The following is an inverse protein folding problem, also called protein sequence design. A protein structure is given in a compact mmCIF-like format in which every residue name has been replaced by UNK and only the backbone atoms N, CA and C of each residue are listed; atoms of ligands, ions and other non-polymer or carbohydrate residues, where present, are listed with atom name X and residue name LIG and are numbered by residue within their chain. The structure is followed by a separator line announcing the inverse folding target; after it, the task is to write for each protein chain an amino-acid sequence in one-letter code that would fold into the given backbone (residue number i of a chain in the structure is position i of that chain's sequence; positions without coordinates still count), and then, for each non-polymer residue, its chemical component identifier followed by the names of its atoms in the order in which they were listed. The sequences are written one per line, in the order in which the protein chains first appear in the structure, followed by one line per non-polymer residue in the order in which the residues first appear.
data_IF_204832563001
#
_entry.id   IF_204832563001
#
_cell.length_a   1.000
_cell.length_b   1.000
_cell.length_c   1.000
_cell.angle_alpha   90.00
_cell.angle_beta   90.00
_cell.angle_gamma   90.00
#
_symmetry.space_group_name_H-M   'P 1'
#
loop_
_entity.id
_entity.type
_entity.pdbx_description
1 polymer ?
2 water ?
#
# COMPACT_ATOMS: atom_id res chain seq x y z
N UNK A 3 -2.34 -35.92 -2.15
CA UNK A 3 -1.76 -36.24 -3.45
C UNK A 3 -2.21 -35.22 -4.52
N UNK A 4 -1.40 -34.17 -4.68
CA UNK A 4 -1.76 -33.05 -5.55
C UNK A 4 -1.68 -33.38 -7.03
N UNK A 5 -1.00 -34.46 -7.39
CA UNK A 5 -0.86 -34.80 -8.79
C UNK A 5 -1.88 -35.81 -9.29
N UNK A 6 -2.56 -36.54 -8.39
CA UNK A 6 -3.39 -37.65 -8.84
C UNK A 6 -4.78 -37.76 -8.22
N UNK A 7 -5.05 -37.20 -7.05
CA UNK A 7 -6.31 -37.43 -6.38
C UNK A 7 -7.23 -36.20 -6.36
N UNK A 8 -7.08 -35.29 -7.31
CA UNK A 8 -7.92 -34.09 -7.36
C UNK A 8 -9.01 -34.31 -8.38
N UNK A 9 -10.25 -34.05 -7.99
CA UNK A 9 -11.39 -34.15 -8.90
C UNK A 9 -11.74 -32.73 -9.32
N UNK A 10 -11.11 -32.28 -10.41
CA UNK A 10 -11.43 -30.95 -10.96
C UNK A 10 -12.75 -31.01 -11.69
N UNK A 11 -13.64 -30.08 -11.39
CA UNK A 11 -14.96 -30.01 -12.00
C UNK A 11 -15.04 -28.75 -12.86
N UNK A 12 -15.51 -28.91 -14.10
CA UNK A 12 -15.66 -27.78 -15.00
C UNK A 12 -16.49 -26.66 -14.38
N UNK A 13 -16.01 -25.43 -14.54
CA UNK A 13 -16.76 -24.23 -14.17
C UNK A 13 -17.22 -23.46 -15.41
N UNK A 14 -16.28 -23.03 -16.24
CA UNK A 14 -16.53 -22.12 -17.36
C UNK A 14 -15.26 -22.02 -18.20
N UNK A 15 -15.37 -22.24 -19.52
CA UNK A 15 -14.23 -22.14 -20.43
C UNK A 15 -13.05 -22.94 -19.87
N UNK A 16 -11.90 -22.29 -19.62
CA UNK A 16 -10.74 -23.05 -19.15
C UNK A 16 -10.63 -23.10 -17.63
N UNK A 17 -11.70 -22.78 -16.92
CA UNK A 17 -11.71 -22.72 -15.46
C UNK A 17 -12.37 -23.96 -14.88
N UNK A 18 -11.73 -24.57 -13.89
CA UNK A 18 -12.29 -25.70 -13.14
C UNK A 18 -12.03 -25.50 -11.66
N UNK A 19 -12.71 -26.30 -10.81
CA UNK A 19 -12.61 -26.11 -9.37
C UNK A 19 -12.67 -27.45 -8.66
N UNK A 20 -12.19 -27.49 -7.42
CA UNK A 20 -12.13 -28.76 -6.69
C UNK A 20 -12.06 -28.51 -5.19
N UNK A 21 -12.60 -29.47 -4.42
CA UNK A 21 -12.28 -29.57 -2.99
C UNK A 21 -11.00 -30.37 -2.87
N UNK A 22 -9.98 -29.80 -2.23
CA UNK A 22 -8.68 -30.45 -2.14
C UNK A 22 -8.06 -30.02 -0.83
N UNK A 23 -7.72 -30.97 0.03
CA UNK A 23 -7.43 -30.71 1.44
C UNK A 23 -6.00 -31.13 1.75
N UNK A 24 -5.16 -30.17 2.13
CA UNK A 24 -3.77 -30.49 2.41
C UNK A 24 -3.12 -29.33 3.17
N UNK A 25 -2.06 -29.65 3.91
CA UNK A 25 -1.26 -28.64 4.56
C UNK A 25 -0.29 -28.08 3.51
N UNK A 26 -0.41 -26.79 3.19
CA UNK A 26 0.32 -26.30 2.02
C UNK A 26 1.83 -26.39 2.21
N UNK A 27 2.32 -26.35 3.45
CA UNK A 27 3.75 -26.43 3.69
C UNK A 27 4.34 -27.78 3.28
N UNK A 28 3.51 -28.81 3.08
CA UNK A 28 4.05 -30.07 2.61
C UNK A 28 4.45 -30.01 1.14
N UNK A 29 3.91 -29.04 0.38
CA UNK A 29 4.12 -28.95 -1.05
C UNK A 29 4.72 -27.63 -1.51
N UNK A 30 4.69 -26.59 -0.68
CA UNK A 30 5.05 -25.25 -1.12
C UNK A 30 5.80 -24.51 -0.02
N UNK A 31 6.57 -23.52 -0.42
CA UNK A 31 7.02 -22.44 0.46
C UNK A 31 6.25 -21.17 0.08
N UNK A 32 5.77 -20.44 1.09
CA UNK A 32 4.99 -19.23 0.86
C UNK A 32 5.90 -18.01 0.80
N UNK A 33 5.64 -17.12 -0.15
CA UNK A 33 6.29 -15.81 -0.22
C UNK A 33 5.21 -14.75 -0.13
N UNK A 34 5.30 -13.91 0.89
CA UNK A 34 4.25 -12.93 1.16
C UNK A 34 4.29 -11.78 0.15
N UNK A 35 3.12 -11.22 -0.11
CA UNK A 35 2.99 -9.99 -0.90
C UNK A 35 2.52 -8.88 0.02
N UNK A 36 2.78 -7.65 -0.39
CA UNK A 36 2.31 -6.50 0.38
C UNK A 36 0.79 -6.56 0.48
N UNK A 37 0.21 -6.36 1.67
CA UNK A 37 -1.27 -6.47 1.80
C UNK A 37 -1.98 -5.19 1.37
N UNK A 38 -1.89 -4.88 0.08
CA UNK A 38 -2.69 -3.83 -0.50
C UNK A 38 -3.56 -4.43 -1.60
N UNK A 39 -4.29 -3.58 -2.31
CA UNK A 39 -5.19 -4.09 -3.33
C UNK A 39 -4.51 -4.62 -4.57
N UNK A 40 -3.19 -4.54 -4.66
CA UNK A 40 -2.46 -5.04 -5.81
C UNK A 40 -1.89 -6.42 -5.59
N UNK A 41 -2.28 -7.09 -4.50
CA UNK A 41 -1.60 -8.32 -4.09
C UNK A 41 -1.63 -9.41 -5.16
N UNK A 42 -2.74 -9.54 -5.92
CA UNK A 42 -2.76 -10.53 -7.00
C UNK A 42 -1.61 -10.29 -7.98
N UNK A 43 -1.47 -9.06 -8.45
CA UNK A 43 -0.42 -8.71 -9.40
C UNK A 43 0.97 -8.81 -8.76
N UNK A 44 1.06 -8.53 -7.45
CA UNK A 44 2.32 -8.68 -6.74
C UNK A 44 2.76 -10.14 -6.72
N UNK A 45 1.81 -11.06 -6.51
CA UNK A 45 2.14 -12.48 -6.48
C UNK A 45 2.61 -12.95 -7.85
N UNK A 46 1.91 -12.53 -8.91
CA UNK A 46 2.34 -12.94 -10.25
C UNK A 46 3.69 -12.30 -10.59
N UNK A 47 3.89 -11.04 -10.17
CA UNK A 47 5.20 -10.40 -10.35
C UNK A 47 6.31 -11.21 -9.69
N UNK A 48 6.06 -11.76 -8.50
CA UNK A 48 7.07 -12.57 -7.84
C UNK A 48 7.42 -13.79 -8.69
N UNK A 49 6.42 -14.39 -9.33
CA UNK A 49 6.67 -15.54 -10.20
C UNK A 49 7.52 -15.16 -11.41
N UNK A 50 7.17 -14.05 -12.07
CA UNK A 50 7.82 -13.68 -13.32
C UNK A 50 9.20 -13.05 -13.10
N UNK A 51 9.35 -12.24 -12.05
CA UNK A 51 10.51 -11.37 -11.89
C UNK A 51 11.31 -11.61 -10.62
N UNK A 52 10.91 -12.54 -9.77
CA UNK A 52 11.53 -12.80 -8.46
C UNK A 52 11.46 -11.60 -7.54
N UNK A 53 10.51 -10.70 -7.78
CA UNK A 53 10.24 -9.56 -6.91
C UNK A 53 8.80 -9.13 -7.14
N UNK A 54 8.14 -8.70 -6.07
CA UNK A 54 6.79 -8.17 -6.23
C UNK A 54 6.77 -6.77 -6.80
N UNK A 55 7.95 -6.14 -6.98
CA UNK A 55 8.03 -4.74 -7.40
C UNK A 55 7.56 -4.51 -8.82
N UNK A 56 7.41 -5.57 -9.62
CA UNK A 56 6.96 -5.38 -10.99
C UNK A 56 5.47 -5.57 -11.20
N UNK A 57 4.65 -5.36 -10.16
CA UNK A 57 3.22 -5.61 -10.32
C UNK A 57 2.57 -4.74 -11.39
N UNK A 58 3.06 -3.51 -11.62
CA UNK A 58 2.48 -2.67 -12.67
C UNK A 58 2.69 -3.30 -14.04
N UNK A 59 3.85 -3.90 -14.27
CA UNK A 59 4.08 -4.55 -15.56
C UNK A 59 3.10 -5.70 -15.78
N UNK A 60 2.71 -6.39 -14.71
CA UNK A 60 1.71 -7.44 -14.85
C UNK A 60 0.36 -6.83 -15.23
N UNK A 61 -0.03 -5.73 -14.58
CA UNK A 61 -1.26 -5.06 -14.96
C UNK A 61 -1.20 -4.63 -16.42
N UNK A 62 -0.05 -4.10 -16.84
CA UNK A 62 0.13 -3.67 -18.22
C UNK A 62 -0.04 -4.82 -19.20
N UNK A 63 0.57 -5.97 -18.91
CA UNK A 63 0.52 -7.06 -19.88
C UNK A 63 -0.88 -7.65 -19.98
N UNK A 64 -1.66 -7.59 -18.89
CA UNK A 64 -3.06 -8.01 -18.95
C UNK A 64 -3.87 -7.10 -19.86
N UNK A 65 -3.70 -5.78 -19.72
CA UNK A 65 -4.42 -4.86 -20.58
C UNK A 65 -4.04 -5.07 -22.04
N UNK A 66 -2.76 -5.31 -22.31
CA UNK A 66 -2.32 -5.47 -23.69
C UNK A 66 -2.87 -6.73 -24.31
N UNK A 67 -2.91 -7.84 -23.56
CA UNK A 67 -3.48 -9.07 -24.10
C UNK A 67 -4.99 -8.93 -24.30
N UNK A 68 -5.66 -8.19 -23.44
CA UNK A 68 -7.08 -7.94 -23.66
C UNK A 68 -7.30 -7.23 -24.99
N UNK A 69 -6.40 -6.31 -25.35
CA UNK A 69 -6.54 -5.59 -26.61
C UNK A 69 -6.22 -6.46 -27.82
N UNK A 70 -5.14 -7.24 -27.75
CA UNK A 70 -4.69 -7.98 -28.92
C UNK A 70 -5.44 -9.29 -29.10
N UNK A 71 -6.01 -9.84 -28.04
CA UNK A 71 -6.57 -11.20 -28.05
C UNK A 71 -7.94 -11.23 -27.39
N UNK A 72 -8.70 -10.14 -27.54
CA UNK A 72 -10.01 -10.03 -26.89
C UNK A 72 -10.90 -11.24 -27.16
N UNK A 73 -10.85 -11.77 -28.39
CA UNK A 73 -11.76 -12.84 -28.78
C UNK A 73 -11.56 -14.11 -27.97
N UNK A 74 -10.40 -14.31 -27.35
CA UNK A 74 -10.11 -15.52 -26.61
C UNK A 74 -10.47 -15.43 -25.13
N UNK A 75 -11.22 -14.41 -24.70
CA UNK A 75 -11.39 -14.11 -23.28
C UNK A 75 -12.86 -14.08 -22.85
N UNK A 76 -13.57 -15.20 -23.00
CA UNK A 76 -15.01 -15.21 -22.64
C UNK A 76 -15.28 -14.90 -21.18
N UNK A 77 -14.38 -15.26 -20.27
CA UNK A 77 -14.59 -14.91 -18.88
C UNK A 77 -14.55 -13.41 -18.67
N UNK A 78 -13.57 -12.74 -19.27
CA UNK A 78 -13.47 -11.29 -19.20
C UNK A 78 -14.74 -10.64 -19.77
N UNK A 79 -15.28 -11.23 -20.84
CA UNK A 79 -16.46 -10.66 -21.49
C UNK A 79 -17.66 -10.58 -20.57
N UNK A 80 -17.71 -11.41 -19.52
CA UNK A 80 -18.83 -11.38 -18.61
C UNK A 80 -18.90 -10.08 -17.82
N UNK A 81 -17.79 -9.36 -17.72
CA UNK A 81 -17.70 -8.20 -16.86
C UNK A 81 -17.30 -6.92 -17.58
N UNK A 82 -16.79 -7.00 -18.81
CA UNK A 82 -16.25 -5.84 -19.49
C UNK A 82 -16.74 -5.82 -20.93
N UNK A 83 -17.10 -4.63 -21.40
CA UNK A 83 -17.74 -4.50 -22.71
C UNK A 83 -16.72 -4.65 -23.83
N UNK A 84 -15.50 -4.17 -23.64
CA UNK A 84 -14.49 -4.15 -24.70
C UNK A 84 -13.14 -3.91 -24.04
N UNK A 85 -12.04 -4.06 -24.79
CA UNK A 85 -10.72 -3.86 -24.17
C UNK A 85 -10.53 -2.49 -23.56
N UNK A 86 -11.14 -1.45 -24.14
CA UNK A 86 -10.99 -0.11 -23.60
C UNK A 86 -11.67 0.01 -22.25
N UNK A 87 -12.83 -0.63 -22.09
CA UNK A 87 -13.51 -0.67 -20.80
C UNK A 87 -12.67 -1.37 -19.75
N UNK A 88 -12.07 -2.52 -20.10
CA UNK A 88 -11.21 -3.21 -19.14
C UNK A 88 -10.01 -2.35 -18.76
N UNK A 89 -9.37 -1.71 -19.74
CA UNK A 89 -8.21 -0.87 -19.45
C UNK A 89 -8.58 0.27 -18.52
N UNK A 90 -9.76 0.89 -18.76
CA UNK A 90 -10.22 1.99 -17.94
C UNK A 90 -10.40 1.57 -16.49
N UNK A 91 -11.05 0.43 -16.27
CA UNK A 91 -11.32 0.00 -14.90
C UNK A 91 -10.07 -0.53 -14.21
N UNK A 92 -9.21 -1.26 -14.92
CA UNK A 92 -8.05 -1.84 -14.27
C UNK A 92 -7.00 -0.79 -13.90
N UNK A 93 -7.03 0.38 -14.53
CA UNK A 93 -6.14 1.46 -14.15
C UNK A 93 -6.63 2.24 -12.94
N UNK A 94 -7.85 1.99 -12.48
CA UNK A 94 -8.42 2.81 -11.43
C UNK A 94 -7.77 2.49 -10.09
N UNK A 95 -7.62 3.53 -9.28
CA UNK A 95 -7.27 3.35 -7.88
C UNK A 95 -8.33 2.48 -7.23
N UNK A 96 -7.90 1.43 -6.56
CA UNK A 96 -8.84 0.56 -5.90
C UNK A 96 -9.26 -0.67 -6.69
N UNK A 97 -8.71 -0.87 -7.89
CA UNK A 97 -8.97 -2.11 -8.61
C UNK A 97 -8.23 -3.27 -7.95
N UNK A 98 -8.92 -4.41 -7.80
CA UNK A 98 -8.36 -5.62 -7.22
C UNK A 98 -8.29 -6.71 -8.27
N UNK A 99 -7.11 -7.31 -8.44
CA UNK A 99 -6.96 -8.39 -9.39
C UNK A 99 -7.54 -9.71 -8.89
N UNK A 100 -7.80 -10.61 -9.82
CA UNK A 100 -8.35 -11.90 -9.45
C UNK A 100 -8.67 -12.79 -10.62
N UNK A 101 -9.86 -13.39 -10.62
CA UNK A 101 -10.25 -14.38 -11.62
C UNK A 101 -10.17 -13.83 -13.05
N UNK A 102 -10.52 -12.55 -13.23
CA UNK A 102 -10.42 -11.97 -14.58
C UNK A 102 -8.99 -12.08 -15.11
N UNK A 103 -8.02 -11.69 -14.29
CA UNK A 103 -6.63 -11.72 -14.71
C UNK A 103 -6.03 -13.12 -14.71
N UNK A 104 -6.55 -14.02 -13.85
CA UNK A 104 -6.10 -15.40 -13.91
C UNK A 104 -6.41 -16.00 -15.28
N UNK A 105 -7.60 -15.73 -15.82
CA UNK A 105 -7.91 -16.17 -17.18
C UNK A 105 -6.95 -15.56 -18.19
N UNK A 106 -6.77 -14.23 -18.11
CA UNK A 106 -5.92 -13.54 -19.07
C UNK A 106 -4.50 -14.09 -19.03
N UNK A 107 -3.94 -14.23 -17.83
CA UNK A 107 -2.55 -14.65 -17.73
C UNK A 107 -2.36 -16.11 -18.14
N UNK A 108 -3.32 -16.98 -17.83
CA UNK A 108 -3.20 -18.38 -18.27
C UNK A 108 -3.09 -18.46 -19.78
N UNK A 109 -3.79 -17.58 -20.50
CA UNK A 109 -3.82 -17.62 -21.95
C UNK A 109 -2.67 -16.84 -22.58
N UNK A 110 -2.22 -15.76 -21.94
CA UNK A 110 -1.05 -15.03 -22.42
C UNK A 110 0.23 -15.83 -22.20
N UNK A 111 0.42 -16.35 -20.98
CA UNK A 111 1.66 -17.04 -20.64
C UNK A 111 1.64 -18.51 -21.03
N UNK A 112 0.48 -19.05 -21.41
CA UNK A 112 0.35 -20.46 -21.79
C UNK A 112 0.77 -21.38 -20.65
N UNK A 113 0.27 -21.08 -19.45
CA UNK A 113 0.46 -21.97 -18.32
C UNK A 113 -0.78 -21.93 -17.47
N UNK A 114 -0.77 -22.73 -16.42
CA UNK A 114 -1.90 -22.87 -15.53
C UNK A 114 -1.76 -21.92 -14.35
N UNK A 115 -2.89 -21.37 -13.89
CA UNK A 115 -2.94 -20.52 -12.71
C UNK A 115 -3.90 -21.17 -11.72
N UNK A 116 -3.46 -21.33 -10.46
CA UNK A 116 -4.29 -21.97 -9.45
C UNK A 116 -4.39 -21.07 -8.22
N UNK A 117 -5.62 -20.88 -7.72
CA UNK A 117 -5.88 -20.25 -6.43
C UNK A 117 -6.18 -21.35 -5.42
N UNK A 118 -5.38 -21.41 -4.36
CA UNK A 118 -5.55 -22.41 -3.30
C UNK A 118 -6.14 -21.71 -2.08
N UNK A 119 -7.37 -22.08 -1.72
CA UNK A 119 -8.09 -21.42 -0.63
C UNK A 119 -7.56 -21.85 0.73
N UNK A 120 -7.21 -20.89 1.58
CA UNK A 120 -6.65 -21.22 2.89
C UNK A 120 -7.05 -20.14 3.87
N UNK A 121 -7.71 -20.53 4.96
CA UNK A 121 -8.24 -19.56 5.93
C UNK A 121 -7.57 -19.60 7.29
N UNK A 122 -6.67 -20.55 7.54
CA UNK A 122 -6.03 -20.65 8.85
C UNK A 122 -4.51 -20.64 8.75
N UNK A 123 -3.97 -20.19 7.61
CA UNK A 123 -2.53 -20.18 7.29
C UNK A 123 -1.86 -21.55 7.40
N UNK A 124 -2.62 -22.65 7.31
CA UNK A 124 -2.02 -23.99 7.35
C UNK A 124 -2.65 -24.88 6.29
N UNK A 125 -3.98 -24.98 6.32
CA UNK A 125 -4.72 -25.97 5.53
C UNK A 125 -5.38 -25.30 4.33
N UNK A 126 -5.07 -25.81 3.15
CA UNK A 126 -5.85 -25.51 1.95
C UNK A 126 -7.04 -26.45 1.91
N UNK A 127 -8.21 -25.95 1.50
CA UNK A 127 -9.41 -26.77 1.41
C UNK A 127 -10.06 -26.78 0.04
N UNK A 128 -9.66 -25.90 -0.86
CA UNK A 128 -10.27 -25.81 -2.19
C UNK A 128 -9.24 -25.27 -3.18
N UNK A 129 -9.46 -25.56 -4.46
CA UNK A 129 -8.69 -24.96 -5.52
C UNK A 129 -9.61 -24.51 -6.65
N UNK A 130 -9.20 -23.44 -7.32
CA UNK A 130 -9.81 -23.06 -8.58
C UNK A 130 -8.68 -22.81 -9.57
N UNK A 131 -8.86 -23.28 -10.79
CA UNK A 131 -7.74 -23.43 -11.71
C UNK A 131 -8.13 -22.90 -13.08
N UNK A 132 -7.20 -22.20 -13.73
CA UNK A 132 -7.33 -21.81 -15.14
C UNK A 132 -6.23 -22.51 -15.92
N UNK A 133 -6.62 -23.37 -16.85
CA UNK A 133 -5.69 -24.23 -17.56
C UNK A 133 -5.79 -25.67 -17.09
N UNK A 134 -5.04 -26.55 -17.78
CA UNK A 134 -5.15 -28.00 -17.61
C UNK A 134 -3.98 -28.64 -16.87
N UNK A 135 -3.05 -27.85 -16.35
CA UNK A 135 -1.86 -28.41 -15.73
C UNK A 135 -2.09 -28.76 -14.26
N UNK A 136 -1.04 -29.33 -13.67
CA UNK A 136 -1.04 -29.56 -12.25
C UNK A 136 -0.17 -28.51 -11.58
N UNK A 137 -0.05 -28.60 -10.26
CA UNK A 137 0.59 -27.52 -9.52
C UNK A 137 2.06 -27.34 -9.89
N UNK A 138 2.71 -28.39 -10.38
CA UNK A 138 4.12 -28.22 -10.72
C UNK A 138 4.31 -27.35 -11.97
N UNK A 139 3.31 -27.27 -12.85
CA UNK A 139 3.40 -26.46 -14.06
C UNK A 139 2.53 -25.21 -13.95
N UNK A 140 2.29 -24.73 -12.74
CA UNK A 140 1.35 -23.64 -12.53
C UNK A 140 2.00 -22.48 -11.80
N UNK A 141 1.37 -21.31 -11.97
CA UNK A 141 1.51 -20.22 -11.02
C UNK A 141 0.54 -20.53 -9.88
N UNK A 142 1.07 -20.83 -8.70
CA UNK A 142 0.28 -21.18 -7.52
C UNK A 142 0.15 -19.99 -6.60
N UNK A 143 -1.09 -19.63 -6.26
CA UNK A 143 -1.34 -18.52 -5.35
C UNK A 143 -2.09 -19.01 -4.11
N UNK A 144 -1.72 -18.50 -2.95
CA UNK A 144 -2.46 -18.79 -1.73
C UNK A 144 -3.53 -17.72 -1.60
N UNK A 145 -4.79 -18.15 -1.66
CA UNK A 145 -5.94 -17.23 -1.69
C UNK A 145 -6.55 -17.24 -0.29
N UNK A 146 -6.33 -16.17 0.47
CA UNK A 146 -6.78 -16.16 1.86
C UNK A 146 -7.90 -15.14 2.03
N UNK A 147 -8.31 -14.86 3.27
CA UNK A 147 -9.50 -14.03 3.48
C UNK A 147 -9.31 -12.64 2.88
N UNK A 148 -10.43 -11.98 2.57
CA UNK A 148 -10.47 -10.60 2.08
C UNK A 148 -9.71 -10.43 0.77
N UNK A 149 -9.69 -11.50 -0.03
CA UNK A 149 -9.14 -11.49 -1.38
C UNK A 149 -7.67 -11.11 -1.40
N UNK A 150 -6.95 -11.47 -0.35
CA UNK A 150 -5.51 -11.33 -0.37
C UNK A 150 -4.89 -12.57 -1.01
N UNK A 151 -3.86 -12.35 -1.83
CA UNK A 151 -3.12 -13.44 -2.48
C UNK A 151 -1.66 -13.36 -2.09
N UNK A 152 -1.10 -14.50 -1.68
CA UNK A 152 0.33 -14.67 -1.55
C UNK A 152 0.83 -15.66 -2.60
N UNK A 153 2.15 -15.72 -2.77
CA UNK A 153 2.73 -16.57 -3.80
C UNK A 153 3.22 -17.88 -3.17
N UNK A 154 3.05 -18.98 -3.90
CA UNK A 154 3.46 -20.29 -3.41
C UNK A 154 4.49 -20.88 -4.37
N UNK A 155 5.65 -21.27 -3.85
CA UNK A 155 6.71 -21.88 -4.65
C UNK A 155 6.70 -23.39 -4.39
N UNK A 156 6.52 -24.22 -5.40
CA UNK A 156 6.55 -25.68 -5.16
C UNK A 156 7.91 -26.12 -4.65
N UNK A 157 7.87 -27.02 -3.67
CA UNK A 157 9.06 -27.64 -3.14
C UNK A 157 9.58 -28.65 -4.16
N UNK B 7 -9.60 5.13 37.52
CA UNK B 7 -8.38 5.89 37.75
C UNK B 7 -8.25 7.04 36.75
N UNK B 8 -8.72 6.82 35.53
CA UNK B 8 -8.72 7.86 34.51
C UNK B 8 -10.00 8.68 34.66
N UNK B 9 -9.87 9.99 34.75
CA UNK B 9 -11.02 10.87 34.70
C UNK B 9 -11.21 11.31 33.25
N UNK B 10 -12.28 10.87 32.64
CA UNK B 10 -12.64 11.28 31.29
C UNK B 10 -13.49 12.54 31.38
N UNK B 11 -13.14 13.54 30.58
CA UNK B 11 -13.88 14.79 30.50
C UNK B 11 -14.81 14.71 29.30
N UNK B 12 -16.11 14.95 29.52
CA UNK B 12 -17.01 14.90 28.39
C UNK B 12 -16.65 15.99 27.39
N UNK B 13 -16.72 15.67 26.09
CA UNK B 13 -16.39 16.61 25.01
C UNK B 13 -17.63 16.96 24.18
N UNK B 14 -18.29 15.95 23.61
CA UNK B 14 -19.30 16.16 22.57
C UNK B 14 -20.04 14.85 22.32
N UNK B 15 -21.37 14.84 22.44
CA UNK B 15 -22.15 13.64 22.15
C UNK B 15 -21.62 12.43 22.93
N UNK B 16 -21.12 11.38 22.26
CA UNK B 16 -20.59 10.22 22.99
C UNK B 16 -19.07 10.25 23.09
N UNK B 17 -18.45 11.41 22.92
CA UNK B 17 -17.00 11.56 22.87
C UNK B 17 -16.51 12.23 24.15
N UNK B 18 -15.49 11.65 24.78
CA UNK B 18 -14.84 12.23 25.96
C UNK B 18 -13.32 12.17 25.77
N UNK B 19 -12.59 12.85 26.65
CA UNK B 19 -11.13 12.90 26.50
C UNK B 19 -10.45 12.88 27.86
N UNK B 20 -9.22 12.40 27.88
CA UNK B 20 -8.46 12.35 29.13
C UNK B 20 -7.03 12.75 28.87
N UNK B 21 -6.49 13.61 29.72
CA UNK B 21 -5.07 13.89 29.72
C UNK B 21 -4.42 12.95 30.73
N UNK B 22 -3.56 12.06 30.24
CA UNK B 22 -2.97 11.05 31.10
C UNK B 22 -1.70 10.57 30.44
N UNK B 23 -0.65 10.36 31.23
CA UNK B 23 0.65 9.98 30.70
C UNK B 23 0.96 8.56 31.19
N UNK B 24 1.21 7.64 30.25
CA UNK B 24 1.59 6.29 30.64
C UNK B 24 2.35 5.61 29.50
N UNK B 25 3.20 4.66 29.88
CA UNK B 25 3.86 3.79 28.91
C UNK B 25 2.83 2.85 28.29
N UNK B 26 2.62 2.93 26.97
CA UNK B 26 1.57 2.07 26.41
C UNK B 26 1.91 0.60 26.59
N UNK B 27 3.20 0.26 26.67
CA UNK B 27 3.60 -1.13 26.89
C UNK B 27 3.24 -1.64 28.28
N UNK B 28 2.94 -0.74 29.23
CA UNK B 28 2.47 -1.20 30.53
C UNK B 28 1.12 -1.91 30.43
N UNK B 29 0.31 -1.54 29.43
CA UNK B 29 -1.04 -2.08 29.32
C UNK B 29 -1.33 -2.79 28.01
N UNK B 30 -0.49 -2.63 26.99
CA UNK B 30 -0.83 -3.07 25.64
C UNK B 30 0.39 -3.71 24.96
N UNK B 31 0.08 -4.58 23.99
CA UNK B 31 1.03 -4.94 22.94
C UNK B 31 0.60 -4.27 21.65
N UNK B 32 1.54 -3.70 20.92
CA UNK B 32 1.23 -3.00 19.67
C UNK B 32 1.32 -3.94 18.46
N UNK B 33 0.35 -3.81 17.55
CA UNK B 33 0.39 -4.49 16.27
C UNK B 33 0.36 -3.46 15.16
N UNK B 34 1.42 -3.45 14.34
CA UNK B 34 1.55 -2.43 13.30
C UNK B 34 0.58 -2.66 12.15
N UNK B 35 0.18 -1.57 11.50
CA UNK B 35 -0.57 -1.59 10.25
C UNK B 35 0.30 -1.07 9.12
N UNK B 36 -0.02 -1.51 7.91
CA UNK B 36 0.67 -1.02 6.73
C UNK B 36 0.53 0.51 6.64
N UNK B 37 1.63 1.23 6.44
CA UNK B 37 1.52 2.71 6.42
C UNK B 37 1.05 3.24 5.07
N UNK B 38 -0.23 3.03 4.79
CA UNK B 38 -0.89 3.74 3.71
C UNK B 38 -2.03 4.56 4.31
N UNK B 39 -2.83 5.16 3.45
CA UNK B 39 -3.94 5.97 3.91
C UNK B 39 -5.08 5.17 4.49
N UNK B 40 -5.01 3.85 4.44
CA UNK B 40 -6.07 2.99 4.96
C UNK B 40 -5.79 2.54 6.40
N UNK B 41 -4.75 3.09 7.04
CA UNK B 41 -4.26 2.54 8.30
C UNK B 41 -5.33 2.52 9.39
N UNK B 42 -6.21 3.53 9.46
CA UNK B 42 -7.26 3.49 10.48
C UNK B 42 -8.12 2.24 10.31
N UNK B 43 -8.54 1.97 9.07
CA UNK B 43 -9.39 0.82 8.78
C UNK B 43 -8.63 -0.48 8.94
N UNK B 44 -7.33 -0.47 8.65
CA UNK B 44 -6.50 -1.65 8.92
C UNK B 44 -6.43 -1.96 10.40
N UNK B 45 -6.35 -0.92 11.24
CA UNK B 45 -6.26 -1.16 12.67
C UNK B 45 -7.57 -1.71 13.21
N UNK B 46 -8.70 -1.16 12.77
CA UNK B 46 -9.99 -1.70 13.20
C UNK B 46 -10.18 -3.11 12.66
N UNK B 47 -9.75 -3.35 11.42
CA UNK B 47 -9.84 -4.71 10.87
C UNK B 47 -9.08 -5.71 11.74
N UNK B 48 -7.92 -5.30 12.28
CA UNK B 48 -7.14 -6.20 13.14
C UNK B 48 -7.96 -6.59 14.38
N UNK B 49 -8.69 -5.63 14.96
CA UNK B 49 -9.55 -5.95 16.09
C UNK B 49 -10.65 -6.93 15.69
N UNK B 50 -11.33 -6.67 14.57
CA UNK B 50 -12.53 -7.42 14.21
C UNK B 50 -12.21 -8.80 13.65
N UNK B 51 -11.10 -8.92 12.93
CA UNK B 51 -10.85 -10.10 12.12
C UNK B 51 -9.52 -10.76 12.38
N UNK B 52 -8.70 -10.22 13.30
CA UNK B 52 -7.36 -10.72 13.61
C UNK B 52 -6.39 -10.59 12.42
N UNK B 53 -6.72 -9.73 11.46
CA UNK B 53 -5.82 -9.40 10.35
C UNK B 53 -6.18 -8.00 9.88
N UNK B 54 -5.17 -7.25 9.44
CA UNK B 54 -5.42 -5.94 8.86
C UNK B 54 -6.02 -6.00 7.47
N UNK B 55 -6.08 -7.19 6.87
CA UNK B 55 -6.40 -7.31 5.45
C UNK B 55 -7.87 -7.05 5.15
N UNK B 56 -8.72 -6.90 6.16
CA UNK B 56 -10.14 -6.65 5.92
C UNK B 56 -10.53 -5.19 5.97
N UNK B 57 -9.58 -4.29 5.71
CA UNK B 57 -9.88 -2.86 5.85
C UNK B 57 -11.01 -2.40 4.93
N UNK B 58 -11.17 -3.00 3.76
CA UNK B 58 -12.25 -2.58 2.86
C UNK B 58 -13.60 -2.86 3.50
N UNK B 59 -13.72 -3.98 4.20
CA UNK B 59 -14.97 -4.32 4.86
C UNK B 59 -15.31 -3.32 5.95
N UNK B 60 -14.30 -2.81 6.66
CA UNK B 60 -14.55 -1.77 7.65
C UNK B 60 -15.05 -0.49 6.98
N UNK B 61 -14.42 -0.09 5.87
CA UNK B 61 -14.90 1.07 5.13
C UNK B 61 -16.35 0.88 4.71
N UNK B 62 -16.67 -0.31 4.16
CA UNK B 62 -18.02 -0.59 3.71
C UNK B 62 -19.04 -0.48 4.85
N UNK B 63 -18.74 -1.07 6.01
CA UNK B 63 -19.74 -1.06 7.07
C UNK B 63 -19.97 0.34 7.62
N UNK B 64 -18.95 1.19 7.60
CA UNK B 64 -19.14 2.59 8.00
C UNK B 64 -20.06 3.32 7.02
N UNK B 65 -19.86 3.12 5.71
CA UNK B 65 -20.73 3.73 4.71
C UNK B 65 -22.17 3.25 4.86
N UNK B 66 -22.36 1.94 5.08
CA UNK B 66 -23.70 1.39 5.21
C UNK B 66 -24.43 1.98 6.41
N UNK B 67 -23.75 2.08 7.56
CA UNK B 67 -24.39 2.65 8.75
C UNK B 67 -24.68 4.13 8.55
N UNK B 68 -23.80 4.86 7.88
CA UNK B 68 -24.10 6.26 7.59
C UNK B 68 -25.37 6.37 6.76
N UNK B 69 -25.59 5.43 5.85
CA UNK B 69 -26.76 5.47 4.99
C UNK B 69 -28.03 5.11 5.76
N UNK B 70 -27.97 4.11 6.63
CA UNK B 70 -29.18 3.65 7.31
C UNK B 70 -29.48 4.38 8.61
N UNK B 71 -28.47 4.97 9.25
CA UNK B 71 -28.62 5.54 10.58
C UNK B 71 -28.07 6.95 10.65
N UNK B 72 -28.15 7.69 9.54
CA UNK B 72 -27.58 9.03 9.44
C UNK B 72 -28.01 9.93 10.60
N UNK B 73 -29.28 9.84 11.00
CA UNK B 73 -29.77 10.78 12.00
C UNK B 73 -29.15 10.56 13.38
N UNK B 74 -28.37 9.50 13.57
CA UNK B 74 -27.73 9.23 14.84
C UNK B 74 -26.27 9.70 14.91
N UNK B 75 -25.79 10.47 13.92
CA UNK B 75 -24.36 10.73 13.75
C UNK B 75 -24.00 12.22 13.75
N UNK B 76 -24.22 12.92 14.88
CA UNK B 76 -23.90 14.37 14.91
C UNK B 76 -22.44 14.71 14.65
N UNK B 77 -21.49 13.86 15.04
CA UNK B 77 -20.09 14.16 14.76
C UNK B 77 -19.81 14.12 13.28
N UNK B 78 -20.39 13.13 12.59
CA UNK B 78 -20.30 13.06 11.14
C UNK B 78 -20.94 14.29 10.50
N UNK B 79 -22.05 14.76 11.05
CA UNK B 79 -22.73 15.93 10.49
C UNK B 79 -21.85 17.17 10.49
N UNK B 80 -20.85 17.24 11.37
CA UNK B 80 -19.93 18.38 11.39
C UNK B 80 -19.21 18.54 10.05
N UNK B 81 -18.99 17.43 9.34
CA UNK B 81 -18.11 17.41 8.18
C UNK B 81 -18.78 17.03 6.88
N UNK B 82 -19.93 16.36 6.92
CA UNK B 82 -20.57 15.85 5.71
C UNK B 82 -22.04 16.24 5.70
N UNK B 83 -22.56 16.54 4.50
CA UNK B 83 -23.89 17.09 4.34
C UNK B 83 -24.99 16.04 4.29
N UNK B 84 -24.69 14.83 3.83
CA UNK B 84 -25.67 13.76 3.72
C UNK B 84 -24.91 12.45 3.52
N UNK B 85 -25.60 11.31 3.62
CA UNK B 85 -24.87 10.03 3.45
C UNK B 85 -24.23 9.88 2.10
N UNK B 86 -24.79 10.49 1.05
CA UNK B 86 -24.20 10.38 -0.29
C UNK B 86 -22.87 11.12 -0.35
N UNK B 87 -22.79 12.28 0.28
CA UNK B 87 -21.54 13.02 0.38
C UNK B 87 -20.48 12.21 1.13
N UNK B 88 -20.85 11.62 2.28
CA UNK B 88 -19.91 10.79 3.01
C UNK B 88 -19.48 9.59 2.17
N UNK B 89 -20.43 8.91 1.52
CA UNK B 89 -20.07 7.74 0.73
C UNK B 89 -19.10 8.08 -0.38
N UNK B 90 -19.32 9.20 -1.07
CA UNK B 90 -18.49 9.50 -2.22
C UNK B 90 -17.09 9.94 -1.81
N UNK B 91 -16.95 10.64 -0.68
CA UNK B 91 -15.61 11.01 -0.20
C UNK B 91 -14.88 9.80 0.37
N UNK B 92 -15.58 8.98 1.15
CA UNK B 92 -14.91 7.85 1.79
C UNK B 92 -14.55 6.75 0.81
N UNK B 93 -15.23 6.66 -0.33
CA UNK B 93 -14.94 5.60 -1.30
C UNK B 93 -13.60 5.77 -2.00
N UNK B 94 -13.04 6.98 -1.98
CA UNK B 94 -11.77 7.20 -2.65
C UNK B 94 -10.64 6.46 -1.93
N UNK B 95 -9.64 6.05 -2.71
CA UNK B 95 -8.48 5.41 -2.13
C UNK B 95 -7.61 6.38 -1.32
N UNK B 96 -7.69 7.68 -1.60
CA UNK B 96 -6.93 8.69 -0.88
C UNK B 96 -7.57 9.20 0.40
N UNK B 97 -8.57 8.47 0.92
CA UNK B 97 -9.33 8.89 2.10
C UNK B 97 -8.71 8.34 3.38
N UNK B 98 -8.51 9.19 4.38
CA UNK B 98 -7.95 8.78 5.66
C UNK B 98 -9.04 8.73 6.73
N UNK B 99 -9.12 7.61 7.45
CA UNK B 99 -10.09 7.47 8.51
C UNK B 99 -9.67 8.19 9.79
N UNK B 100 -10.63 8.31 10.71
CA UNK B 100 -10.39 9.03 11.95
C UNK B 100 -11.62 9.14 12.81
N UNK B 101 -11.77 10.28 13.48
CA UNK B 101 -12.86 10.49 14.44
C UNK B 101 -14.25 10.28 13.83
N UNK B 102 -14.43 10.61 12.55
CA UNK B 102 -15.71 10.37 11.89
C UNK B 102 -16.09 8.89 11.99
N UNK B 103 -15.16 8.02 11.61
CA UNK B 103 -15.43 6.59 11.64
C UNK B 103 -15.40 6.01 13.04
N UNK B 104 -14.62 6.59 13.97
CA UNK B 104 -14.70 6.13 15.35
C UNK B 104 -16.10 6.29 15.91
N UNK B 105 -16.75 7.41 15.62
CA UNK B 105 -18.14 7.61 16.04
C UNK B 105 -19.04 6.57 15.39
N UNK B 106 -18.95 6.44 14.06
CA UNK B 106 -19.80 5.49 13.36
C UNK B 106 -19.63 4.10 13.94
N UNK B 107 -18.37 3.66 14.11
CA UNK B 107 -18.14 2.28 14.57
C UNK B 107 -18.60 2.09 16.01
N UNK B 108 -18.43 3.11 16.87
CA UNK B 108 -18.85 2.93 18.25
C UNK B 108 -20.35 2.68 18.31
N UNK B 109 -21.10 3.32 17.42
CA UNK B 109 -22.56 3.20 17.42
C UNK B 109 -23.03 1.98 16.66
N UNK B 110 -22.38 1.66 15.54
CA UNK B 110 -22.72 0.47 14.76
C UNK B 110 -22.46 -0.80 15.55
N UNK B 111 -21.28 -0.89 16.18
CA UNK B 111 -20.85 -2.10 16.87
C UNK B 111 -21.23 -2.11 18.35
N UNK B 112 -21.77 -1.01 18.87
CA UNK B 112 -22.07 -0.88 20.30
C UNK B 112 -20.85 -1.24 21.14
N UNK B 113 -19.72 -0.63 20.76
CA UNK B 113 -18.44 -0.83 21.41
C UNK B 113 -17.83 0.53 21.68
N UNK B 114 -16.86 0.56 22.59
CA UNK B 114 -16.11 1.77 22.87
C UNK B 114 -14.86 1.79 22.01
N UNK B 115 -14.55 2.94 21.44
CA UNK B 115 -13.36 3.15 20.59
C UNK B 115 -12.49 4.20 21.26
N UNK B 116 -11.18 3.94 21.36
CA UNK B 116 -10.27 4.89 22.01
C UNK B 116 -9.06 5.15 21.13
N UNK B 117 -8.73 6.43 20.91
CA UNK B 117 -7.48 6.84 20.28
C UNK B 117 -6.53 7.22 21.41
N UNK B 118 -5.37 6.59 21.46
CA UNK B 118 -4.33 6.90 22.44
C UNK B 118 -3.19 7.60 21.71
N UNK B 119 -2.97 8.87 22.04
CA UNK B 119 -2.00 9.70 21.33
C UNK B 119 -0.58 9.39 21.80
N UNK B 120 0.32 9.13 20.87
CA UNK B 120 1.70 8.78 21.23
C UNK B 120 2.63 9.29 20.14
N UNK B 121 3.61 10.12 20.52
CA UNK B 121 4.46 10.79 19.54
C UNK B 121 5.92 10.38 19.62
N UNK B 122 6.28 9.43 20.49
CA UNK B 122 7.67 9.01 20.62
C UNK B 122 7.82 7.49 20.70
N UNK B 123 6.77 6.76 20.31
CA UNK B 123 6.65 5.30 20.40
C UNK B 123 6.85 4.79 21.83
N UNK B 124 6.67 5.63 22.84
CA UNK B 124 6.81 5.19 24.22
C UNK B 124 5.62 5.63 25.09
N UNK B 125 5.41 6.94 25.17
CA UNK B 125 4.46 7.52 26.13
C UNK B 125 3.17 7.93 25.44
N UNK B 126 2.06 7.45 25.97
CA UNK B 126 0.75 8.00 25.62
C UNK B 126 0.53 9.24 26.47
N UNK B 127 0.00 10.31 25.87
CA UNK B 127 -0.25 11.54 26.61
C UNK B 127 -1.70 11.98 26.62
N UNK B 128 -2.58 11.30 25.89
CA UNK B 128 -3.97 11.69 25.79
C UNK B 128 -4.78 10.51 25.29
N UNK B 129 -6.01 10.40 25.75
CA UNK B 129 -6.98 9.48 25.17
C UNK B 129 -8.20 10.26 24.69
N UNK B 130 -8.74 9.87 23.54
CA UNK B 130 -10.04 10.34 23.08
C UNK B 130 -10.91 9.12 22.90
N UNK B 131 -12.11 9.14 23.49
CA UNK B 131 -12.94 7.95 23.63
C UNK B 131 -14.32 8.20 23.07
N UNK B 132 -14.85 7.23 22.32
CA UNK B 132 -16.25 7.21 21.91
C UNK B 132 -16.91 6.04 22.62
N UNK B 133 -17.89 6.32 23.47
CA UNK B 133 -18.53 5.28 24.25
C UNK B 133 -18.17 5.38 25.73
N UNK B 134 -18.84 4.53 26.52
CA UNK B 134 -18.77 4.59 27.98
C UNK B 134 -17.82 3.58 28.60
N UNK B 135 -17.21 2.71 27.81
CA UNK B 135 -16.45 1.61 28.39
C UNK B 135 -15.01 1.99 28.73
N UNK B 136 -14.30 1.03 29.34
CA UNK B 136 -12.89 1.21 29.61
C UNK B 136 -12.08 0.41 28.59
N UNK B 137 -10.75 0.54 28.69
CA UNK B 137 -9.89 0.05 27.62
C UNK B 137 -9.97 -1.46 27.45
N UNK B 138 -10.35 -2.20 28.49
CA UNK B 138 -10.20 -3.66 28.42
C UNK B 138 -11.07 -4.25 27.31
N UNK B 139 -12.28 -3.73 27.11
CA UNK B 139 -13.15 -4.24 26.05
C UNK B 139 -13.33 -3.26 24.90
N UNK B 140 -12.53 -2.20 24.84
CA UNK B 140 -12.60 -1.21 23.77
C UNK B 140 -11.78 -1.65 22.57
N UNK B 141 -12.02 -0.97 21.45
CA UNK B 141 -11.09 -0.97 20.31
C UNK B 141 -10.06 0.12 20.59
N UNK B 142 -8.83 -0.29 20.95
CA UNK B 142 -7.78 0.66 21.32
C UNK B 142 -6.84 0.85 20.14
N UNK B 143 -6.65 2.11 19.73
CA UNK B 143 -5.76 2.45 18.62
C UNK B 143 -4.66 3.37 19.13
N UNK B 144 -3.44 3.17 18.62
CA UNK B 144 -2.33 4.09 18.85
C UNK B 144 -2.31 5.11 17.73
N UNK B 145 -2.52 6.38 18.08
CA UNK B 145 -2.62 7.46 17.10
C UNK B 145 -1.33 8.25 17.12
N UNK B 146 -0.57 8.19 16.02
CA UNK B 146 0.77 8.78 15.97
C UNK B 146 0.85 9.79 14.83
N UNK B 147 2.05 10.35 14.61
CA UNK B 147 2.23 11.40 13.61
C UNK B 147 1.79 10.92 12.22
N UNK B 148 1.43 11.90 11.39
CA UNK B 148 1.05 11.67 9.99
C UNK B 148 -0.25 10.88 9.88
N UNK B 149 -1.14 11.08 10.87
CA UNK B 149 -2.46 10.47 10.89
C UNK B 149 -2.41 8.96 10.80
N UNK B 150 -1.33 8.37 11.31
CA UNK B 150 -1.20 6.92 11.27
C UNK B 150 -1.78 6.29 12.52
N UNK B 151 -2.47 5.17 12.35
CA UNK B 151 -3.02 4.40 13.46
C UNK B 151 -2.44 2.99 13.46
N UNK B 152 -1.96 2.55 14.61
CA UNK B 152 -1.68 1.13 14.84
C UNK B 152 -2.67 0.56 15.85
N UNK B 153 -2.68 -0.77 15.97
CA UNK B 153 -3.63 -1.44 16.85
C UNK B 153 -2.98 -1.77 18.18
N UNK B 154 -3.74 -1.67 19.27
CA UNK B 154 -3.24 -1.99 20.60
C UNK B 154 -4.07 -3.11 21.20
N UNK B 155 -3.40 -4.18 21.64
CA UNK B 155 -4.05 -5.33 22.27
C UNK B 155 -3.87 -5.22 23.78
N UNK B 156 -4.94 -5.17 24.58
CA UNK B 156 -4.74 -5.18 26.04
C UNK B 156 -4.05 -6.45 26.50
N UNK B 157 -3.11 -6.29 27.43
CA UNK B 157 -2.36 -7.43 27.96
C UNK B 157 -3.28 -8.35 28.76
N UNK C 7 37.18 10.75 -6.48
CA UNK C 7 37.60 10.41 -7.84
C UNK C 7 36.45 10.58 -8.84
N UNK C 8 35.30 11.02 -8.34
CA UNK C 8 34.10 11.14 -9.17
C UNK C 8 34.14 12.48 -9.90
N UNK C 9 34.07 12.43 -11.23
CA UNK C 9 33.92 13.62 -12.05
C UNK C 9 32.43 13.75 -12.37
N UNK C 10 31.79 14.77 -11.82
CA UNK C 10 30.38 15.03 -12.10
C UNK C 10 30.28 15.90 -13.35
N UNK C 11 29.62 15.36 -14.38
CA UNK C 11 29.37 16.09 -15.62
C UNK C 11 28.08 16.88 -15.52
N UNK C 12 28.14 18.16 -15.86
CA UNK C 12 26.93 18.98 -15.81
C UNK C 12 25.90 18.46 -16.79
N UNK C 13 24.63 18.53 -16.40
CA UNK C 13 23.52 18.09 -17.23
C UNK C 13 22.61 19.28 -17.53
N UNK C 14 22.11 19.92 -16.48
CA UNK C 14 21.08 20.96 -16.61
C UNK C 14 20.84 21.60 -15.24
N UNK C 15 20.89 22.93 -15.17
CA UNK C 15 20.59 23.64 -13.93
C UNK C 15 21.48 23.10 -12.81
N UNK C 16 20.89 22.63 -11.71
CA UNK C 16 21.69 22.11 -10.60
C UNK C 16 21.87 20.60 -10.69
N UNK C 17 21.68 20.00 -11.86
CA UNK C 17 21.74 18.56 -12.04
C UNK C 17 23.02 18.17 -12.76
N UNK C 18 23.76 17.21 -12.19
CA UNK C 18 24.97 16.67 -12.79
C UNK C 18 24.91 15.14 -12.74
N UNK C 19 25.81 14.49 -13.49
CA UNK C 19 25.75 13.04 -13.60
C UNK C 19 27.16 12.47 -13.69
N UNK C 20 27.31 11.23 -13.25
CA UNK C 20 28.60 10.57 -13.28
C UNK C 20 28.43 9.11 -13.69
N UNK C 21 29.29 8.65 -14.59
CA UNK C 21 29.43 7.22 -14.88
C UNK C 21 30.51 6.69 -13.94
N UNK C 22 30.12 5.83 -13.01
CA UNK C 22 31.03 5.37 -11.97
C UNK C 22 30.51 4.03 -11.49
N UNK C 23 31.43 3.09 -11.31
CA UNK C 23 31.10 1.72 -10.92
C UNK C 23 31.68 1.47 -9.53
N UNK C 24 30.82 1.12 -8.58
CA UNK C 24 31.27 0.73 -7.26
C UNK C 24 30.21 -0.16 -6.61
N UNK C 25 30.66 -1.00 -5.69
CA UNK C 25 29.77 -1.80 -4.86
C UNK C 25 29.14 -0.90 -3.81
N UNK C 26 27.81 -0.78 -3.80
CA UNK C 26 27.23 0.20 -2.89
C UNK C 26 27.54 -0.13 -1.43
N UNK C 27 27.75 -1.41 -1.11
CA UNK C 27 28.10 -1.83 0.25
C UNK C 27 29.41 -1.21 0.74
N UNK C 28 30.27 -0.74 -0.15
CA UNK C 28 31.49 -0.06 0.29
C UNK C 28 31.16 1.20 1.08
N UNK C 29 30.06 1.87 0.73
CA UNK C 29 29.79 3.20 1.26
C UNK C 29 28.48 3.32 2.01
N UNK C 30 27.56 2.36 1.86
CA UNK C 30 26.19 2.53 2.31
C UNK C 30 25.67 1.25 2.92
N UNK C 31 24.74 1.42 3.87
CA UNK C 31 23.82 0.38 4.27
C UNK C 31 22.47 0.67 3.61
N UNK C 32 21.88 -0.34 3.00
CA UNK C 32 20.60 -0.18 2.34
C UNK C 32 19.46 -0.36 3.33
N UNK C 33 18.45 0.51 3.21
CA UNK C 33 17.21 0.36 3.97
C UNK C 33 16.06 0.26 2.99
N UNK C 34 15.34 -0.86 3.03
CA UNK C 34 14.29 -1.08 2.05
C UNK C 34 13.07 -0.20 2.34
N UNK C 35 12.50 0.35 1.30
CA UNK C 35 11.22 1.04 1.37
C UNK C 35 10.10 0.10 0.96
N UNK C 36 8.91 0.41 1.46
CA UNK C 36 7.74 -0.36 1.09
C UNK C 36 7.60 -0.38 -0.43
N UNK C 37 7.43 -1.55 -1.05
CA UNK C 37 7.40 -1.62 -2.52
C UNK C 37 6.05 -1.23 -3.11
N UNK C 38 5.65 0.03 -2.90
CA UNK C 38 4.49 0.56 -3.60
C UNK C 38 4.90 1.82 -4.35
N UNK C 39 3.91 2.51 -4.93
CA UNK C 39 4.19 3.65 -5.77
C UNK C 39 4.63 4.88 -5.03
N UNK C 40 4.63 4.85 -3.71
CA UNK C 40 5.09 5.98 -2.91
C UNK C 40 6.53 5.80 -2.45
N UNK C 41 7.25 4.80 -2.99
CA UNK C 41 8.55 4.42 -2.47
C UNK C 41 9.54 5.61 -2.44
N UNK C 42 9.53 6.45 -3.47
CA UNK C 42 10.42 7.62 -3.45
C UNK C 42 10.14 8.49 -2.24
N UNK C 43 8.87 8.82 -2.01
CA UNK C 43 8.52 9.67 -0.88
C UNK C 43 8.75 8.97 0.44
N UNK C 44 8.64 7.64 0.47
CA UNK C 44 8.91 6.91 1.69
C UNK C 44 10.39 6.95 2.04
N UNK C 45 11.25 6.91 1.02
CA UNK C 45 12.68 7.01 1.29
C UNK C 45 13.04 8.38 1.84
N UNK C 46 12.51 9.45 1.24
CA UNK C 46 12.78 10.78 1.75
C UNK C 46 12.20 10.94 3.17
N UNK C 47 11.01 10.38 3.40
CA UNK C 47 10.42 10.42 4.73
C UNK C 47 11.31 9.73 5.77
N UNK C 48 11.92 8.59 5.41
CA UNK C 48 12.87 7.94 6.30
C UNK C 48 14.03 8.87 6.64
N UNK C 49 14.57 9.56 5.63
CA UNK C 49 15.65 10.52 5.86
C UNK C 49 15.23 11.62 6.83
N UNK C 50 14.02 12.19 6.63
CA UNK C 50 13.59 13.36 7.40
C UNK C 50 13.07 12.99 8.78
N UNK C 51 12.37 11.85 8.90
CA UNK C 51 11.56 11.59 10.07
C UNK C 51 11.85 10.25 10.74
N UNK C 52 12.72 9.43 10.17
CA UNK C 52 13.04 8.09 10.66
C UNK C 52 11.83 7.16 10.64
N UNK C 53 10.84 7.47 9.80
CA UNK C 53 9.71 6.59 9.54
C UNK C 53 9.31 6.77 8.09
N UNK C 54 8.75 5.72 7.49
CA UNK C 54 8.17 5.87 6.15
C UNK C 54 6.78 6.49 6.19
N UNK C 55 6.21 6.69 7.39
CA UNK C 55 4.82 7.14 7.49
C UNK C 55 4.63 8.58 7.01
N UNK C 56 5.70 9.36 6.95
CA UNK C 56 5.59 10.74 6.51
C UNK C 56 5.68 10.96 5.02
N UNK C 57 5.59 9.90 4.21
CA UNK C 57 5.65 10.08 2.75
C UNK C 57 4.62 11.09 2.29
N UNK C 58 3.46 11.12 2.95
CA UNK C 58 2.37 11.99 2.57
C UNK C 58 2.75 13.46 2.79
N UNK C 59 3.54 13.73 3.82
CA UNK C 59 4.02 15.08 4.06
C UNK C 59 5.07 15.49 3.03
N UNK C 60 5.90 14.54 2.60
CA UNK C 60 6.87 14.87 1.55
C UNK C 60 6.17 15.24 0.26
N UNK C 61 5.08 14.54 -0.09
CA UNK C 61 4.34 14.92 -1.30
C UNK C 61 3.83 16.34 -1.18
N UNK C 62 3.31 16.69 -0.01
CA UNK C 62 2.73 18.02 0.16
C UNK C 62 3.79 19.12 0.10
N UNK C 63 4.94 18.92 0.75
CA UNK C 63 5.92 20.00 0.76
C UNK C 63 6.47 20.25 -0.65
N UNK C 64 6.54 19.21 -1.49
CA UNK C 64 6.98 19.41 -2.86
C UNK C 64 5.98 20.28 -3.64
N UNK C 65 4.68 20.04 -3.43
CA UNK C 65 3.66 20.88 -4.08
C UNK C 65 3.75 22.32 -3.60
N UNK C 66 3.92 22.52 -2.29
CA UNK C 66 3.96 23.88 -1.75
C UNK C 66 5.18 24.64 -2.26
N UNK C 67 6.34 23.99 -2.33
CA UNK C 67 7.52 24.67 -2.86
C UNK C 67 7.37 24.95 -4.35
N UNK C 68 6.72 24.05 -5.09
CA UNK C 68 6.49 24.31 -6.50
C UNK C 68 5.68 25.58 -6.70
N UNK C 69 4.77 25.88 -5.77
CA UNK C 69 3.96 27.08 -5.84
C UNK C 69 4.76 28.32 -5.44
N UNK C 70 5.52 28.25 -4.34
CA UNK C 70 6.24 29.43 -3.86
C UNK C 70 7.47 29.73 -4.72
N UNK C 71 8.08 28.71 -5.34
CA UNK C 71 9.37 28.89 -5.98
C UNK C 71 9.37 28.38 -7.42
N UNK C 72 8.22 28.46 -8.10
CA UNK C 72 8.08 27.93 -9.44
C UNK C 72 9.18 28.43 -10.38
N UNK C 73 9.54 29.71 -10.27
CA UNK C 73 10.48 30.29 -11.23
C UNK C 73 11.88 29.70 -11.09
N UNK C 74 12.18 29.02 -9.99
CA UNK C 74 13.50 28.43 -9.77
C UNK C 74 13.53 26.94 -10.09
N UNK C 75 12.53 26.42 -10.80
CA UNK C 75 12.41 24.97 -11.06
C UNK C 75 12.37 24.65 -12.55
N UNK C 76 13.41 25.02 -13.31
CA UNK C 76 13.37 24.77 -14.77
C UNK C 76 13.28 23.30 -15.14
N UNK C 77 13.82 22.39 -14.33
CA UNK C 77 13.65 20.98 -14.64
C UNK C 77 12.21 20.54 -14.56
N UNK C 78 11.48 21.01 -13.54
CA UNK C 78 10.06 20.71 -13.42
C UNK C 78 9.28 21.24 -14.62
N UNK C 79 9.71 22.39 -15.16
CA UNK C 79 8.98 23.00 -16.29
C UNK C 79 8.95 22.10 -17.51
N UNK C 80 9.94 21.21 -17.65
CA UNK C 80 9.93 20.27 -18.78
C UNK C 80 8.69 19.40 -18.76
N UNK C 81 8.12 19.16 -17.58
CA UNK C 81 7.05 18.19 -17.43
C UNK C 81 5.72 18.77 -17.00
N UNK C 82 5.69 19.97 -16.42
CA UNK C 82 4.46 20.51 -15.88
C UNK C 82 4.32 21.97 -16.30
N UNK C 83 3.08 22.35 -16.61
CA UNK C 83 2.79 23.68 -17.15
C UNK C 83 2.93 24.76 -16.08
N UNK C 84 2.38 24.52 -14.91
CA UNK C 84 2.31 25.51 -13.84
C UNK C 84 2.19 24.76 -12.52
N UNK C 85 2.26 25.46 -11.39
CA UNK C 85 2.14 24.77 -10.09
C UNK C 85 0.83 24.02 -9.92
N UNK C 86 -0.26 24.52 -10.52
CA UNK C 86 -1.54 23.84 -10.38
C UNK C 86 -1.55 22.51 -11.14
N UNK C 87 -0.90 22.48 -12.30
CA UNK C 87 -0.78 21.23 -13.05
C UNK C 87 0.02 20.19 -12.26
N UNK C 88 1.14 20.61 -11.67
CA UNK C 88 1.92 19.69 -10.86
C UNK C 88 1.11 19.17 -9.68
N UNK C 89 0.34 20.04 -9.03
CA UNK C 89 -0.42 19.62 -7.85
C UNK C 89 -1.50 18.60 -8.22
N UNK C 90 -2.18 18.80 -9.34
CA UNK C 90 -3.23 17.87 -9.75
C UNK C 90 -2.67 16.47 -9.94
N UNK C 91 -1.51 16.36 -10.59
CA UNK C 91 -0.93 15.05 -10.88
C UNK C 91 -0.29 14.43 -9.64
N UNK C 92 0.40 15.23 -8.82
CA UNK C 92 1.04 14.65 -7.64
C UNK C 92 0.02 14.18 -6.61
N UNK C 93 -1.15 14.80 -6.56
CA UNK C 93 -2.15 14.38 -5.58
C UNK C 93 -2.74 13.00 -5.89
N UNK C 94 -2.65 12.55 -7.13
CA UNK C 94 -3.12 11.22 -7.50
C UNK C 94 -2.43 10.14 -6.67
N UNK C 95 -3.21 9.14 -6.24
CA UNK C 95 -2.62 8.03 -5.48
C UNK C 95 -1.64 7.20 -6.32
N UNK C 96 -1.82 7.18 -7.65
CA UNK C 96 -0.93 6.49 -8.57
C UNK C 96 0.30 7.24 -9.03
N UNK C 97 0.60 8.40 -8.45
CA UNK C 97 1.77 9.19 -8.82
C UNK C 97 3.04 8.55 -8.28
N UNK C 98 4.08 8.47 -9.10
CA UNK C 98 5.39 7.97 -8.70
C UNK C 98 6.38 9.11 -8.67
N UNK C 99 7.14 9.22 -7.58
CA UNK C 99 8.15 10.26 -7.47
C UNK C 99 9.41 9.96 -8.26
N UNK C 100 10.21 11.01 -8.47
CA UNK C 100 11.44 10.87 -9.22
C UNK C 100 12.21 12.17 -9.39
N UNK C 101 12.76 12.38 -10.59
CA UNK C 101 13.66 13.52 -10.83
C UNK C 101 13.00 14.86 -10.56
N UNK C 102 11.69 14.99 -10.82
CA UNK C 102 10.99 16.25 -10.54
C UNK C 102 11.11 16.59 -9.06
N UNK C 103 10.83 15.61 -8.20
CA UNK C 103 10.87 15.84 -6.77
C UNK C 103 12.30 15.97 -6.25
N UNK C 104 13.25 15.28 -6.88
CA UNK C 104 14.65 15.44 -6.48
C UNK C 104 15.10 16.89 -6.66
N UNK C 105 14.75 17.51 -7.79
CA UNK C 105 15.08 18.92 -7.98
C UNK C 105 14.40 19.79 -6.93
N UNK C 106 13.09 19.60 -6.74
CA UNK C 106 12.35 20.39 -5.75
C UNK C 106 12.98 20.26 -4.37
N UNK C 107 13.24 19.02 -3.94
CA UNK C 107 13.73 18.81 -2.57
C UNK C 107 15.14 19.36 -2.38
N UNK C 108 15.99 19.26 -3.41
CA UNK C 108 17.34 19.80 -3.28
C UNK C 108 17.29 21.29 -2.99
N UNK C 109 16.35 22.00 -3.60
CA UNK C 109 16.24 23.44 -3.45
C UNK C 109 15.45 23.84 -2.21
N UNK C 110 14.40 23.08 -1.88
CA UNK C 110 13.62 23.37 -0.69
C UNK C 110 14.41 23.11 0.58
N UNK C 111 15.09 21.96 0.66
CA UNK C 111 15.81 21.59 1.86
C UNK C 111 17.25 22.08 1.87
N UNK C 112 17.73 22.66 0.77
CA UNK C 112 19.12 23.11 0.64
C UNK C 112 20.08 21.95 0.93
N UNK C 113 19.78 20.82 0.30
CA UNK C 113 20.55 19.58 0.43
C UNK C 113 20.84 19.05 -0.96
N UNK C 114 21.77 18.12 -1.03
CA UNK C 114 22.04 17.40 -2.27
C UNK C 114 21.23 16.10 -2.27
N UNK C 115 20.67 15.77 -3.43
CA UNK C 115 19.91 14.53 -3.62
C UNK C 115 20.60 13.73 -4.73
N UNK C 116 20.85 12.44 -4.50
CA UNK C 116 21.56 11.63 -5.46
C UNK C 116 20.79 10.35 -5.72
N UNK C 117 20.61 10.00 -7.01
CA UNK C 117 20.08 8.71 -7.43
C UNK C 117 21.27 7.85 -7.85
N UNK C 118 21.43 6.70 -7.22
CA UNK C 118 22.49 5.76 -7.56
C UNK C 118 21.86 4.55 -8.24
N UNK C 119 22.18 4.34 -9.52
CA UNK C 119 21.53 3.32 -10.34
C UNK C 119 22.14 1.94 -10.07
N UNK C 120 21.28 0.98 -9.76
CA UNK C 120 21.74 -0.37 -9.41
C UNK C 120 20.70 -1.38 -9.85
N UNK C 121 21.09 -2.34 -10.70
CA UNK C 121 20.15 -3.29 -11.26
C UNK C 121 20.37 -4.72 -10.81
N UNK C 122 21.46 -5.01 -10.08
CA UNK C 122 21.77 -6.38 -9.67
C UNK C 122 21.95 -6.50 -8.15
N UNK C 123 21.49 -5.52 -7.39
CA UNK C 123 21.65 -5.43 -5.94
C UNK C 123 23.10 -5.51 -5.48
N UNK C 124 24.07 -5.22 -6.34
CA UNK C 124 25.47 -5.12 -5.93
C UNK C 124 26.12 -3.84 -6.45
N UNK C 125 26.13 -3.66 -7.77
CA UNK C 125 26.95 -2.61 -8.40
C UNK C 125 26.13 -1.39 -8.74
N UNK C 126 26.59 -0.23 -8.27
CA UNK C 126 26.11 1.05 -8.78
C UNK C 126 26.88 1.36 -10.05
N UNK C 127 26.17 1.79 -11.10
CA UNK C 127 26.83 2.09 -12.36
C UNK C 127 26.70 3.53 -12.80
N UNK C 128 25.95 4.35 -12.06
CA UNK C 128 25.74 5.74 -12.45
C UNK C 128 25.20 6.51 -11.26
N UNK C 129 25.56 7.79 -11.19
CA UNK C 129 24.95 8.71 -10.23
C UNK C 129 24.35 9.89 -10.96
N UNK C 130 23.16 10.31 -10.54
CA UNK C 130 22.56 11.57 -10.97
C UNK C 130 22.31 12.40 -9.72
N UNK C 131 22.76 13.65 -9.74
CA UNK C 131 22.87 14.46 -8.54
C UNK C 131 22.17 15.79 -8.75
N UNK C 132 21.44 16.25 -7.74
CA UNK C 132 20.88 17.60 -7.70
C UNK C 132 21.51 18.30 -6.50
N UNK C 133 22.26 19.36 -6.75
CA UNK C 133 23.04 19.98 -5.71
C UNK C 133 24.54 19.73 -5.89
N UNK C 134 25.33 20.40 -5.05
CA UNK C 134 26.78 20.45 -5.18
C UNK C 134 27.54 19.66 -4.12
N UNK C 135 26.85 19.05 -3.16
CA UNK C 135 27.51 18.36 -2.08
C UNK C 135 27.97 16.97 -2.46
N UNK C 136 28.64 16.31 -1.52
CA UNK C 136 29.01 14.91 -1.71
C UNK C 136 28.05 14.01 -0.93
N UNK C 137 28.26 12.70 -1.08
CA UNK C 137 27.24 11.75 -0.64
C UNK C 137 27.05 11.76 0.88
N UNK C 138 28.07 12.16 1.65
CA UNK C 138 28.00 11.97 3.09
C UNK C 138 26.84 12.74 3.72
N UNK C 139 26.54 13.92 3.20
CA UNK C 139 25.45 14.74 3.73
C UNK C 139 24.25 14.83 2.80
N UNK C 140 24.22 14.02 1.74
CA UNK C 140 23.14 14.03 0.77
C UNK C 140 22.01 13.09 1.19
N UNK C 141 20.87 13.24 0.53
CA UNK C 141 19.85 12.18 0.52
C UNK C 141 20.24 11.23 -0.60
N UNK C 142 20.66 10.01 -0.23
CA UNK C 142 21.13 9.01 -1.19
C UNK C 142 20.06 7.94 -1.40
N UNK C 143 19.67 7.73 -2.66
CA UNK C 143 18.65 6.75 -3.00
C UNK C 143 19.24 5.71 -3.94
N UNK C 144 18.89 4.44 -3.72
CA UNK C 144 19.23 3.36 -4.62
C UNK C 144 18.09 3.21 -5.63
N UNK C 145 18.36 3.50 -6.90
CA UNK C 145 17.33 3.52 -7.93
C UNK C 145 17.41 2.22 -8.71
N UNK C 146 16.43 1.34 -8.52
CA UNK C 146 16.51 -0.01 -9.08
C UNK C 146 15.39 -0.21 -10.09
N UNK C 147 15.16 -1.47 -10.50
CA UNK C 147 14.17 -1.71 -11.55
C UNK C 147 12.76 -1.33 -11.11
N UNK C 148 11.88 -1.20 -12.09
CA UNK C 148 10.44 -0.93 -11.88
C UNK C 148 10.19 0.38 -11.14
N UNK C 149 11.07 1.36 -11.34
CA UNK C 149 10.92 2.70 -10.77
C UNK C 149 10.98 2.69 -9.25
N UNK C 150 11.58 1.67 -8.65
CA UNK C 150 11.62 1.56 -7.21
C UNK C 150 12.86 2.26 -6.65
N UNK C 151 12.70 2.93 -5.51
CA UNK C 151 13.80 3.57 -4.81
C UNK C 151 13.90 3.00 -3.40
N UNK C 152 15.11 2.57 -3.02
CA UNK C 152 15.40 2.27 -1.62
C UNK C 152 16.30 3.36 -1.06
N UNK C 153 16.38 3.39 0.28
CA UNK C 153 17.14 4.43 0.98
C UNK C 153 18.53 3.90 1.31
N UNK C 154 19.54 4.76 1.17
CA UNK C 154 20.93 4.40 1.43
C UNK C 154 21.47 5.26 2.56
N UNK C 155 21.98 4.63 3.61
CA UNK C 155 22.54 5.32 4.77
C UNK C 155 24.06 5.27 4.68
N UNK C 156 24.75 6.41 4.61
CA UNK C 156 26.21 6.38 4.54
C UNK C 156 26.80 5.71 5.77
N UNK C 157 27.83 4.90 5.56
CA UNK C 157 28.47 4.18 6.64
C UNK C 157 29.33 5.14 7.48
#
# INVERSE_FOLDING_TARGET
MANLKENIVWEHVFDNCSQANVVFSYREFFNKELTLPDGNCFFRAVSTFLYDTQNGWIEVKNMCREFAETNWDELPGVHQYFQDPEHYARESKREGYWGGSVEAEILSKLLKLTVIFWKCEDDVWVTQGIRWGDGNYLTAINLLHIQFDHFDFLVPINVTQEPPKSGSHHHHHH
MANLKENIVWEHVFDNCSQANVVFSYREFFNKELTLPDGNCFFRAVSTFLYDTQNGWIEVKNMCREFAETNWDELPGVHQYFQDPEHYARESKREGYWGGSVEAEILSKLLKLTVIFWKCEDDVWVTQGIRWGDGNYLTAINLLHIQFDHFDFLVPINVTQEPPKSGSHHHHHH
MANLKENIVWEHVFDNCSQANVVFSYREFFNKELTLPDGNCFFRAVSTFLYDTQNGWIEVKNMCREFAETNWDELPGVHQYFQDPEHYARESKREGYWGGSVEAEILSKLLKLTVIFWKCEDDVWVTQGIRWGDGNYLTAINLLHIQFDHFDFLVPINVTQEPPKSGSHHHHHH
#
